data_IF_669324696136
#
_entry.id   IF_669324696136
#
_cell.length_a   1.000
_cell.length_b   1.000
_cell.length_c   1.000
_cell.angle_alpha   90.00
_cell.angle_beta   90.00
_cell.angle_gamma   90.00
#
_symmetry.space_group_name_H-M   'P 1'
#
loop_
_entity.id
_entity.type
_entity.pdbx_description
1 polymer ?
#
# COMPACT_ATOMS: atom_id res chain seq x y z
N UNK A 1 -3.05 -12.65 36.58
CA UNK A 1 -3.60 -12.66 35.37
C UNK A 1 -2.95 -12.39 34.03
N UNK A 2 -3.31 -13.20 33.01
CA UNK A 2 -2.31 -13.34 31.80
C UNK A 2 -3.44 -12.35 31.05
N UNK A 3 -2.71 -11.79 30.38
CA UNK A 3 -3.61 -10.35 29.18
C UNK A 3 -2.85 -10.87 27.72
N UNK A 4 -1.93 -11.57 27.80
CA UNK A 4 -0.87 -11.41 26.54
C UNK A 4 -1.70 -12.33 25.42
N UNK A 5 -2.68 -12.66 25.65
CA UNK A 5 -3.76 -13.38 24.32
C UNK A 5 -4.73 -12.44 23.68
N UNK A 6 -4.74 -11.83 25.00
CA UNK A 6 -6.32 -10.79 25.33
C UNK A 6 -6.80 -10.13 24.09
N UNK A 7 -8.04 -9.93 23.43
CA UNK A 7 -7.91 -8.80 22.10
C UNK A 7 -9.38 -8.23 22.69
N UNK A 8 -9.17 -6.83 22.84
CA UNK A 8 -9.77 -5.66 22.80
C UNK A 8 -11.12 -6.32 21.20
N UNK A 9 -12.25 -6.22 22.40
CA UNK A 9 -13.52 -6.60 20.95
C UNK A 9 -13.77 -5.69 20.06
N UNK A 10 -12.99 -4.50 20.04
CA UNK A 10 -12.67 -3.15 19.18
C UNK A 10 -11.87 -3.61 18.58
N UNK A 11 -10.50 -4.17 18.51
CA UNK A 11 -9.27 -4.33 18.25
C UNK A 11 -9.21 -4.55 16.26
N UNK A 12 -8.74 -3.33 16.12
CA UNK A 12 -8.51 -3.64 14.43
C UNK A 12 -7.29 -3.72 13.95
N UNK A 13 -7.10 -4.35 12.52
CA UNK A 13 -5.16 -4.26 12.34
C UNK A 13 -5.09 -3.20 12.20
N UNK A 14 -3.61 -2.82 11.65
CA UNK A 14 -3.27 -1.25 11.60
C UNK A 14 -3.03 -1.42 10.30
N UNK A 15 -3.93 -1.53 9.42
CA UNK A 15 -4.26 -2.05 7.93
C UNK A 15 -5.38 -0.72 7.35
N UNK A 16 -5.27 -0.52 5.70
CA UNK A 16 -5.90 -0.16 5.05
C UNK A 16 -6.27 -0.43 4.04
N UNK A 17 -7.12 -0.37 2.89
CA UNK A 17 -7.19 -0.60 1.71
C UNK A 17 -6.59 -0.43 0.44
N UNK A 18 -5.91 -1.49 -0.46
CA UNK A 18 -5.12 -0.67 -1.64
C UNK A 18 -5.69 -1.48 -2.22
N UNK A 19 -5.97 -0.18 -3.74
CA UNK A 19 -6.55 -0.92 -4.78
C UNK A 19 -5.17 -0.27 -5.96
N UNK A 20 -4.73 -1.19 -6.93
CA UNK A 20 -4.01 -0.97 -7.95
C UNK A 20 -4.79 -1.07 -9.10
N UNK A 21 -4.99 -0.09 -9.91
CA UNK A 21 -5.94 0.22 -11.10
C UNK A 21 -5.58 0.40 -12.24
N UNK A 22 -5.84 -0.14 -13.76
CA UNK A 22 -5.23 0.09 -14.61
C UNK A 22 -6.66 0.97 -15.83
N UNK A 23 -6.43 1.08 -16.66
CA UNK A 23 -7.80 1.37 -17.91
C UNK A 23 -8.44 0.25 -17.82
N UNK A 24 -7.73 -0.74 -18.02
CA UNK A 24 -8.25 -2.07 -18.29
C UNK A 24 -8.80 -3.04 -17.48
N UNK A 25 -7.67 -3.31 -16.17
CA UNK A 25 -8.38 -4.14 -15.22
C UNK A 25 -8.24 -3.46 -13.69
N UNK A 26 -8.19 -4.34 -12.47
CA UNK A 26 -7.74 -4.27 -11.20
C UNK A 26 -6.55 -5.15 -11.18
N UNK A 27 -5.78 -4.54 -10.67
CA UNK A 27 -4.25 -5.52 -10.77
C UNK A 27 -4.22 -6.20 -9.05
N UNK A 28 -4.90 -5.22 -8.50
CA UNK A 28 -4.39 -5.44 -7.08
C UNK A 28 -5.51 -4.95 -6.18
N UNK A 29 -6.06 -5.71 -5.10
CA UNK A 29 -6.87 -5.13 -4.28
C UNK A 29 -6.68 -5.98 -3.21
N UNK A 30 -6.34 -5.42 -1.54
CA UNK A 30 -6.52 -5.49 -0.81
C UNK A 30 -5.93 -5.27 0.85
N UNK A 31 -6.20 -5.94 1.68
CA UNK A 31 -5.73 -5.06 2.60
C UNK A 31 -4.44 -4.78 3.33
N UNK A 32 -3.58 -3.55 3.49
CA UNK A 32 -2.29 -3.82 3.44
C UNK A 32 -1.78 -3.01 4.66
N UNK A 33 -0.48 -3.09 5.04
CA UNK A 33 -0.12 -2.19 6.38
C UNK A 33 0.53 -1.27 5.77
N UNK A 34 1.39 -0.99 4.99
CA UNK A 34 1.81 -0.01 3.81
C UNK A 34 1.87 0.42 2.53
N UNK A 35 1.99 1.37 1.68
CA UNK A 35 2.35 1.43 0.73
C UNK A 35 3.59 2.48 0.44
N UNK A 36 4.57 2.17 -0.64
CA UNK A 36 5.83 2.63 -0.84
C UNK A 36 5.49 2.97 -2.32
N UNK A 37 5.48 4.67 -2.58
CA UNK A 37 4.83 4.78 -4.13
C UNK A 37 5.82 5.66 -4.71
N UNK A 38 6.50 6.01 -5.96
CA UNK A 38 7.25 7.03 -6.69
C UNK A 38 6.64 8.23 -7.17
N UNK A 39 7.10 8.87 -5.72
CA UNK A 39 6.09 10.44 -6.27
C UNK A 39 7.10 11.31 -7.03
N UNK A 40 6.52 11.96 -8.11
CA UNK A 40 7.33 13.23 -8.80
C UNK A 40 8.45 13.93 -8.03
N UNK A 41 8.19 14.23 -6.98
CA UNK A 41 8.55 15.11 -5.97
C UNK A 41 9.90 14.10 -4.98
N UNK A 42 9.64 12.82 -5.10
CA UNK A 42 10.30 11.33 -4.57
C UNK A 42 9.65 10.83 -4.08
N UNK A 43 10.17 9.84 -4.07
CA UNK A 43 8.86 8.55 -2.85
C UNK A 43 8.41 9.21 -1.89
N UNK A 44 7.39 8.28 -1.45
CA UNK A 44 6.38 8.57 0.16
C UNK A 44 5.94 7.32 0.10
N UNK A 45 5.70 7.68 1.37
CA UNK A 45 5.30 5.80 1.94
C UNK A 45 3.90 6.38 2.34
N UNK A 46 2.87 6.01 2.60
CA UNK A 46 1.52 5.78 3.03
C UNK A 46 1.12 4.59 4.40
N UNK A 47 0.54 5.36 5.41
CA UNK A 47 0.55 3.86 6.45
C UNK A 47 -1.35 4.31 6.85
N UNK A 48 -1.77 3.56 7.48
CA UNK A 48 -3.29 3.61 7.93
C UNK A 48 -3.35 4.83 8.51
N UNK A 49 -4.57 5.53 8.26
CA UNK A 49 -5.11 6.44 8.63
C UNK A 49 -4.02 8.01 8.09
N UNK A 50 -3.24 7.77 7.17
CA UNK A 50 -2.87 8.80 6.76
C UNK A 50 -3.82 10.01 6.34
N UNK A 51 -3.64 10.94 5.91
CA UNK A 51 -4.49 12.12 5.75
C UNK A 51 -5.09 12.09 4.27
N UNK A 52 -5.59 12.86 3.80
CA UNK A 52 -6.15 12.83 2.32
C UNK A 52 -4.98 13.74 1.36
N UNK A 53 -4.69 12.80 0.47
CA UNK A 53 -3.52 13.34 -0.30
C UNK A 53 -4.31 12.76 -2.16
N UNK A 54 -4.15 13.69 -2.53
CA UNK A 54 -3.89 13.14 -4.12
C UNK A 54 -2.80 13.71 -4.65
N UNK A 55 -1.58 12.90 -5.72
CA UNK A 55 -0.45 12.99 -5.85
C UNK A 55 -0.50 12.23 -7.51
N UNK A 56 0.62 12.91 -8.05
CA UNK A 56 0.56 12.48 -9.09
C UNK A 56 2.08 11.12 -9.34
N UNK A 57 2.31 10.34 -10.08
CA UNK A 57 3.24 9.49 -9.51
C UNK A 57 3.79 9.11 -11.23
N UNK A 58 5.40 9.15 -11.28
CA UNK A 58 6.21 8.87 -11.93
C UNK A 58 6.55 7.50 -12.07
N UNK A 59 7.09 7.26 -13.64
CA UNK A 59 7.51 5.78 -13.46
C UNK A 59 8.57 4.91 -12.37
N UNK A 60 8.29 4.25 -12.27
CA UNK A 60 8.94 3.57 -10.88
C UNK A 60 8.54 1.95 -10.27
N UNK A 61 9.04 1.88 -8.80
CA UNK A 61 8.88 0.87 -8.21
C UNK A 61 8.10 0.91 -7.16
N UNK A 62 6.59 0.69 -7.02
CA UNK A 62 5.82 0.61 -5.81
C UNK A 62 6.13 -0.34 -5.13
N UNK A 63 6.20 -0.37 -3.97
CA UNK A 63 6.14 -0.84 -2.91
C UNK A 63 4.96 -1.87 -1.78
N UNK A 64 4.98 -2.92 -2.09
CA UNK A 64 3.23 -2.87 -0.86
C UNK A 64 3.87 -3.60 0.50
N UNK A 65 4.09 -3.13 1.43
CA UNK A 65 3.84 -3.74 2.89
C UNK A 65 3.32 -4.28 3.24
N UNK A 66 2.99 -5.91 2.99
CA UNK A 66 1.83 -6.46 3.07
C UNK A 66 0.75 -6.46 4.59
N UNK A 67 1.54 -6.52 5.39
CA UNK A 67 2.00 -6.42 7.24
C UNK A 67 2.87 -6.05 7.93
N UNK A 68 2.59 -6.16 9.17
CA UNK A 68 3.78 -4.81 10.07
C UNK A 68 5.58 -5.93 9.97
N UNK A 69 5.12 -6.80 9.94
CA UNK A 69 6.59 -7.83 9.64
C UNK A 69 7.54 -7.34 8.70
N UNK A 70 7.03 -6.87 7.91
CA UNK A 70 7.38 -6.40 6.73
C UNK A 70 8.64 -5.36 6.80
N UNK A 71 8.30 -4.80 7.76
CA UNK A 71 9.18 -3.53 8.43
C UNK A 71 10.11 -3.95 9.33
N UNK A 72 10.41 -5.25 9.82
CA UNK A 72 11.64 -6.04 10.98
C UNK A 72 12.12 -6.69 10.16
N UNK A 73 11.69 -7.89 9.36
CA UNK A 73 12.65 -8.96 8.67
C UNK A 73 12.98 -8.88 7.30
N UNK A 74 13.15 -7.64 6.79
CA UNK A 74 12.76 -7.52 4.91
C UNK A 74 12.46 -8.70 4.54
N UNK A 75 11.44 -9.12 5.40
CA UNK A 75 10.58 -10.91 4.57
C UNK A 75 10.54 -10.82 3.35
N UNK A 76 11.05 -11.35 2.23
CA UNK A 76 9.99 -11.42 0.90
C UNK A 76 8.88 -11.57 0.85
N UNK A 77 8.39 -12.47 1.74
CA UNK A 77 6.94 -13.15 2.12
C UNK A 77 6.04 -12.10 2.58
N UNK A 78 6.59 -10.86 3.11
CA UNK A 78 5.88 -9.93 3.70
C UNK A 78 5.56 -8.82 2.65
N UNK A 79 6.59 -8.64 1.80
CA UNK A 79 6.52 -7.17 0.55
C UNK A 79 6.21 -7.97 -0.76
N UNK A 80 5.66 -6.94 -1.30
CA UNK A 80 5.06 -7.28 -3.22
C UNK A 80 5.55 -5.95 -3.75
N UNK A 81 6.11 -6.20 -5.17
CA UNK A 81 6.41 -5.28 -6.07
C UNK A 81 5.59 -4.77 -7.09
N UNK A 82 5.69 -3.90 -7.63
CA UNK A 82 5.11 -3.54 -8.66
C UNK A 82 5.92 -2.80 -9.98
N UNK A 83 5.72 -2.70 -10.79
CA UNK A 83 6.81 -1.59 -11.86
C UNK A 83 5.73 -0.61 -12.17
N UNK A 84 5.58 0.44 -12.18
CA UNK A 84 4.07 1.23 -12.20
C UNK A 84 4.85 2.23 -13.50
N UNK A 85 4.08 2.39 -14.25
CA UNK A 85 4.12 3.84 -15.11
C UNK A 85 3.21 5.00 -14.23
N UNK A 86 3.38 6.15 -15.31
CA UNK A 86 3.20 7.51 -14.89
C UNK A 86 1.53 7.16 -14.29
N UNK A 87 1.23 7.82 -13.26
CA UNK A 87 -0.05 7.80 -12.85
C UNK A 87 -0.80 8.68 -11.71
N UNK A 88 -2.00 8.10 -11.18
CA UNK A 88 -1.93 9.30 -9.92
C UNK A 88 -2.42 7.98 -8.82
N UNK A 89 -2.68 8.76 -7.43
CA UNK A 89 -2.70 8.20 -6.40
C UNK A 89 -4.01 9.02 -5.17
N UNK A 90 -4.76 8.74 -4.87
CA UNK A 90 -5.57 9.02 -3.98
C UNK A 90 -5.99 8.42 -2.54
N UNK A 91 -5.65 9.12 -1.41
CA UNK A 91 -5.48 8.64 -0.26
C UNK A 91 -6.65 8.86 0.36
N UNK A 92 -7.56 8.15 0.45
CA UNK A 92 -9.01 8.78 0.92
C UNK A 92 -9.75 7.96 2.24
N UNK A 93 -9.94 8.32 3.47
CA UNK A 93 -10.63 7.39 4.12
C UNK A 93 -9.87 6.20 4.52
N UNK A 94 -8.97 6.14 4.48
CA UNK A 94 -8.05 5.04 5.01
C UNK A 94 -8.32 3.88 3.62
N UNK A 95 -8.31 4.01 2.11
CA UNK A 95 -8.35 3.52 0.98
C UNK A 95 -7.21 4.41 0.37
N UNK A 96 -6.30 3.40 -0.46
CA UNK A 96 -5.52 4.04 -1.33
C UNK A 96 -5.51 3.64 -3.00
N UNK A 97 -6.12 4.58 -3.62
CA UNK A 97 -6.28 3.98 -5.59
C UNK A 97 -5.40 4.60 -5.91
N UNK A 98 -4.12 3.79 -6.08
CA UNK A 98 -3.83 4.12 -6.94
C UNK A 98 -4.00 3.59 -8.75
N UNK A 99 -3.92 4.82 -9.64
CA UNK A 99 -4.62 4.48 -11.17
C UNK A 99 -3.06 5.20 -11.93
N UNK A 100 -2.99 4.24 -12.71
CA UNK A 100 -1.34 4.03 -13.31
C UNK A 100 -1.76 3.45 -15.13
N UNK A 101 -0.92 4.16 -15.72
CA UNK A 101 -1.51 3.61 -17.15
C UNK A 101 -0.73 2.09 -17.74
N UNK A 102 -0.11 1.82 -16.45
CA UNK A 102 0.20 0.44 -16.51
C UNK A 102 1.27 -0.04 -15.44
N UNK A 103 1.12 -1.69 -15.13
CA UNK A 103 1.83 -1.94 -14.42
C UNK A 103 2.31 -3.27 -14.19
N UNK A 104 3.72 -3.79 -13.58
CA UNK A 104 3.65 -5.49 -13.79
C UNK A 104 4.05 -5.27 -12.29
N UNK A 105 3.99 -6.95 -12.09
CA UNK A 105 4.26 -7.35 -10.92
C UNK A 105 5.35 -8.16 -10.93
N UNK A 106 6.24 -7.86 -9.89
CA UNK A 106 7.89 -8.54 -9.58
C UNK A 106 7.96 -9.04 -8.89
N UNK A 107 8.49 -10.06 -8.98
CA UNK A 107 8.95 -11.20 -8.44
C UNK A 107 10.37 -11.27 -7.80
#
# INVERSE_FOLDING_TARGET
MVFGNYRLPNYKPQTMNLEILTPEKKLYSGEVYGVQMPGISGSFEVLEKHAPLISALKPGRLKILKDKSALSSGGQNHLAHFDIQAGFVEVLNNKVTVLVEGAVAVE
#
